data_IF_431095271052
#
_entry.id   IF_431095271052
#
_cell.length_a   1.000
_cell.length_b   1.000
_cell.length_c   1.000
_cell.angle_alpha   90.00
_cell.angle_beta   90.00
_cell.angle_gamma   90.00
#
_symmetry.space_group_name_H-M   'P 1'
#
loop_
_entity.id
_entity.type
_entity.pdbx_description
1 polymer ?
#
# COMPACT_ATOMS: atom_id res chain seq x y z
N UNK A 1 -8.28 -28.53 -5.58
CA UNK A 1 -8.54 -27.17 -6.16
C UNK A 1 -9.86 -26.66 -7.01
N UNK A 2 -9.88 -25.76 -6.85
CA UNK A 2 -11.42 -25.38 -7.53
C UNK A 2 -11.30 -24.34 -8.65
N UNK A 3 -10.01 -23.53 -8.83
CA UNK A 3 -9.46 -22.91 -10.38
C UNK A 3 -8.63 -23.31 -10.42
N UNK A 4 -8.03 -23.04 -12.19
CA UNK A 4 -6.85 -23.71 -13.00
C UNK A 4 -5.34 -22.75 -12.11
N UNK A 5 -4.48 -23.84 -12.22
CA UNK A 5 -3.37 -22.70 -11.56
C UNK A 5 -3.12 -21.25 -12.23
N UNK A 6 -2.67 -20.28 -11.50
CA UNK A 6 -2.40 -19.28 -12.08
C UNK A 6 -1.25 -19.40 -13.21
N UNK A 7 -0.71 -18.73 -13.88
CA UNK A 7 0.08 -18.25 -15.15
C UNK A 7 1.15 -17.54 -14.11
N UNK A 8 2.33 -18.79 -13.81
CA UNK A 8 3.61 -17.61 -13.39
C UNK A 8 4.26 -16.61 -14.59
N UNK A 9 4.47 -15.59 -13.77
CA UNK A 9 4.97 -14.16 -14.21
C UNK A 9 6.99 -14.11 -13.73
N UNK A 10 7.74 -13.81 -14.25
CA UNK A 10 8.57 -13.09 -13.69
C UNK A 10 8.86 -11.69 -13.23
N UNK A 11 9.55 -11.20 -12.50
CA UNK A 11 9.58 -9.59 -12.78
C UNK A 11 11.23 -9.72 -12.96
N UNK A 12 11.49 -8.13 -12.95
CA UNK A 12 12.82 -7.80 -13.46
C UNK A 12 13.14 -6.46 -12.38
N UNK A 13 14.10 -5.85 -11.70
CA UNK A 13 14.49 -4.95 -11.03
C UNK A 13 14.54 -3.57 -12.05
N UNK A 14 13.25 -2.68 -11.57
CA UNK A 14 13.34 -1.22 -11.90
C UNK A 14 14.32 -0.79 -11.60
N UNK A 15 14.11 0.04 -10.15
CA UNK A 15 15.43 0.37 -9.37
C UNK A 15 15.65 0.04 -8.19
N UNK A 16 16.75 0.35 -7.50
CA UNK A 16 17.22 -0.07 -5.99
C UNK A 16 17.69 1.04 -5.78
N UNK A 17 17.35 0.98 -4.43
CA UNK A 17 17.98 2.11 -3.24
C UNK A 17 19.45 2.46 -3.32
N UNK A 18 19.98 3.57 -3.60
CA UNK A 18 21.56 3.55 -3.30
C UNK A 18 22.17 3.38 -2.29
N UNK A 19 23.46 2.65 -2.22
CA UNK A 19 23.87 2.31 -0.86
C UNK A 19 24.29 3.61 -0.40
N UNK A 20 24.50 4.78 -0.82
CA UNK A 20 24.61 6.22 0.09
C UNK A 20 23.26 6.52 0.85
N UNK A 21 22.18 5.48 0.63
CA UNK A 21 21.14 5.55 1.20
C UNK A 21 21.26 4.78 2.31
N UNK A 22 21.59 3.84 2.42
CA UNK A 22 21.48 2.32 2.99
C UNK A 22 21.60 2.40 3.91
N UNK A 23 21.07 2.63 5.42
CA UNK A 23 21.24 2.75 6.73
C UNK A 23 21.67 1.44 7.52
N UNK A 24 22.88 0.94 7.76
CA UNK A 24 23.46 0.13 8.60
C UNK A 24 24.10 0.08 9.76
N UNK A 25 23.85 1.63 10.55
CA UNK A 25 24.35 1.43 11.79
C UNK A 25 23.65 1.70 13.13
N UNK A 26 22.41 1.77 12.54
CA UNK A 26 21.35 2.23 13.72
C UNK A 26 20.20 1.09 13.48
N UNK A 27 19.32 1.23 14.92
CA UNK A 27 18.12 0.40 14.68
C UNK A 27 17.30 1.01 14.65
N UNK A 28 15.82 1.36 14.50
CA UNK A 28 15.03 2.05 15.19
C UNK A 28 13.57 0.95 15.83
N UNK A 29 12.89 2.05 16.25
CA UNK A 29 11.75 0.99 17.24
C UNK A 29 10.90 0.29 16.40
N UNK A 30 10.63 0.52 15.56
CA UNK A 30 9.96 -0.32 14.11
C UNK A 30 10.78 -1.28 14.05
N UNK A 31 12.15 -1.13 13.68
CA UNK A 31 13.10 -2.46 13.31
C UNK A 31 12.77 -2.97 14.21
N UNK A 32 13.28 -3.06 15.75
CA UNK A 32 12.97 -4.05 16.55
C UNK A 32 11.96 -4.21 16.72
N UNK A 33 10.61 -3.41 16.42
CA UNK A 33 9.16 -4.49 16.90
C UNK A 33 8.76 -5.43 15.71
N UNK A 34 9.63 -4.78 14.48
CA UNK A 34 8.90 -5.82 13.13
C UNK A 34 9.77 -6.38 12.37
N UNK A 35 10.86 -6.35 12.76
CA UNK A 35 12.02 -7.28 11.73
C UNK A 35 12.63 -8.15 13.01
N UNK A 36 12.66 -7.48 14.02
CA UNK A 36 13.61 -8.36 15.30
C UNK A 36 14.56 -8.06 15.07
N UNK A 37 15.39 -9.41 15.07
CA UNK A 37 17.28 -9.53 14.68
C UNK A 37 17.50 -9.52 12.99
N UNK A 38 16.66 -9.56 12.01
CA UNK A 38 16.73 -9.13 11.10
C UNK A 38 17.42 -8.01 10.15
N UNK A 39 18.23 -7.95 10.04
CA UNK A 39 19.10 -6.87 9.47
C UNK A 39 18.39 -6.22 8.24
N UNK A 40 17.97 -5.06 8.69
CA UNK A 40 17.46 -3.86 7.89
C UNK A 40 18.12 -2.59 7.72
N UNK A 41 18.53 -2.30 6.17
CA UNK A 41 19.19 -1.08 5.70
C UNK A 41 17.73 0.18 4.98
N UNK A 42 16.75 -0.86 4.86
CA UNK A 42 15.40 0.23 4.61
C UNK A 42 14.28 -0.61 4.32
N UNK A 43 13.45 -0.03 4.37
CA UNK A 43 11.96 -1.18 4.07
C UNK A 43 11.35 -0.69 2.93
N UNK A 44 11.11 -0.28 1.77
CA UNK A 44 10.33 0.38 1.14
C UNK A 44 8.50 -0.18 0.64
N UNK A 45 7.92 1.27 0.77
CA UNK A 45 6.84 0.91 0.92
C UNK A 45 5.65 1.76 0.13
N UNK A 46 4.47 2.06 0.05
CA UNK A 46 3.56 2.66 -0.11
C UNK A 46 4.16 3.90 -1.96
N UNK A 47 4.46 2.83 -3.34
CA UNK A 47 4.50 3.06 -4.38
C UNK A 47 3.03 4.17 -4.35
N UNK A 48 3.81 5.33 -5.58
CA UNK A 48 2.84 5.95 -5.69
C UNK A 48 3.46 7.10 -7.06
N UNK A 49 2.90 7.12 -8.44
CA UNK A 49 3.49 7.49 -9.18
C UNK A 49 2.61 9.25 -9.35
N UNK A 50 3.73 9.80 -9.86
CA UNK A 50 3.64 11.45 -10.49
C UNK A 50 2.82 11.24 -11.13
N UNK A 51 2.44 12.58 -11.96
CA UNK A 51 1.93 13.16 -13.62
C UNK A 51 3.00 13.13 -14.15
N UNK A 52 4.35 13.66 -13.99
CA UNK A 52 5.58 13.57 -14.53
C UNK A 52 6.14 12.05 -14.58
N UNK A 53 5.85 11.00 -14.23
CA UNK A 53 5.85 9.90 -14.42
C UNK A 53 6.67 9.51 -13.05
N UNK A 54 7.53 10.00 -12.87
CA UNK A 54 8.16 9.69 -11.37
C UNK A 54 7.45 8.96 -10.30
N UNK A 55 8.47 7.73 -9.76
CA UNK A 55 8.01 7.11 -8.54
C UNK A 55 8.18 7.61 -7.20
N UNK A 56 7.03 7.58 -6.75
CA UNK A 56 7.31 8.37 -4.69
C UNK A 56 7.31 6.99 -4.56
N UNK A 57 8.52 6.47 -3.57
CA UNK A 57 8.33 5.47 -2.76
C UNK A 57 8.71 5.60 -1.18
N UNK A 58 8.47 4.96 -0.06
CA UNK A 58 8.77 5.90 1.53
C UNK A 58 9.11 4.55 1.76
N UNK A 59 10.35 4.33 2.93
CA UNK A 59 11.11 3.82 3.48
C UNK A 59 10.47 3.59 5.35
N UNK A 60 9.87 3.07 5.60
CA UNK A 60 9.40 3.15 6.99
C UNK A 60 9.77 2.88 8.28
N UNK A 61 11.02 2.09 7.89
CA UNK A 61 12.12 1.81 8.63
C UNK A 61 12.93 3.07 9.54
N UNK A 62 13.22 4.03 8.60
CA UNK A 62 14.35 4.96 8.79
C UNK A 62 13.09 6.39 8.66
N UNK A 63 11.85 6.37 8.37
CA UNK A 63 11.15 8.05 8.19
C UNK A 63 11.14 8.25 7.26
N UNK A 64 11.72 7.68 5.63
CA UNK A 64 12.07 8.50 4.53
C UNK A 64 11.02 8.51 3.28
N UNK A 65 11.47 9.52 2.29
CA UNK A 65 10.61 9.53 1.38
C UNK A 65 11.46 9.22 0.01
N UNK A 66 11.33 8.18 -0.91
CA UNK A 66 12.17 8.83 -2.00
C UNK A 66 11.43 9.19 -3.68
N UNK A 67 12.31 9.71 -4.33
CA UNK A 67 11.37 9.80 -5.75
C UNK A 67 12.60 9.15 -6.34
N UNK A 68 12.08 8.32 -7.20
CA UNK A 68 12.89 7.95 -8.11
C UNK A 68 12.57 8.50 -9.49
N UNK A 69 13.52 8.18 -10.65
CA UNK A 69 12.78 9.03 -11.67
C UNK A 69 12.19 8.04 -12.48
N UNK A 70 11.18 8.25 -13.99
CA UNK A 70 10.48 8.03 -15.12
C UNK A 70 11.38 6.84 -15.45
N UNK A 71 12.73 6.31 -15.36
CA UNK A 71 13.44 5.23 -16.28
C UNK A 71 14.45 4.34 -15.05
N UNK A 72 13.75 4.59 -13.85
CA UNK A 72 14.50 4.28 -12.86
C UNK A 72 15.74 4.31 -12.18
N UNK A 73 16.48 5.00 -13.34
CA UNK A 73 18.18 5.71 -13.23
C UNK A 73 18.70 6.10 -11.72
N UNK A 74 17.50 7.59 -11.66
CA UNK A 74 17.57 8.32 -10.67
C UNK A 74 16.98 8.15 -9.32
N UNK A 75 17.59 7.66 -7.89
CA UNK A 75 16.72 7.80 -6.79
C UNK A 75 17.23 9.31 -6.16
N UNK A 76 16.30 10.10 -5.20
CA UNK A 76 16.37 11.07 -4.88
C UNK A 76 15.97 11.06 -3.20
N UNK A 77 16.66 11.75 -2.61
CA UNK A 77 15.57 11.62 -0.89
C UNK A 77 14.95 13.05 -0.93
N UNK A 78 13.44 12.62 -0.83
CA UNK A 78 13.05 14.28 -0.82
C UNK A 78 12.63 14.46 0.61
N UNK A 79 12.72 13.61 1.58
CA UNK A 79 12.32 13.51 2.81
C UNK A 79 12.86 12.82 3.84
N UNK A 80 13.10 13.26 5.30
CA UNK A 80 13.29 12.78 6.37
C UNK A 80 12.98 13.08 7.27
N UNK A 81 12.34 12.27 8.29
CA UNK A 81 11.37 12.78 9.09
C UNK A 81 11.29 11.83 10.32
N UNK A 82 11.04 12.07 11.84
CA UNK A 82 11.43 11.42 12.70
C UNK A 82 9.55 10.75 12.78
N UNK A 83 9.05 9.84 11.59
CA UNK A 83 8.14 8.83 11.61
C UNK A 83 8.31 7.52 10.95
N UNK A 84 7.15 7.08 10.28
CA UNK A 84 7.05 5.53 10.19
C UNK A 84 5.74 6.03 9.21
N UNK A 85 6.50 6.82 7.97
CA UNK A 85 5.87 6.64 6.71
C UNK A 85 5.50 5.13 6.35
N UNK A 86 4.07 4.78 5.66
CA UNK A 86 3.57 3.51 5.17
C UNK A 86 3.33 3.51 4.03
N UNK A 87 1.65 4.07 3.63
CA UNK A 87 1.35 4.35 2.56
C UNK A 87 1.76 5.77 2.23
N UNK A 88 1.38 6.43 0.81
CA UNK A 88 1.17 7.38 0.41
C UNK A 88 0.68 7.64 -0.84
N UNK A 89 -0.13 8.70 -1.19
CA UNK A 89 -0.66 8.92 -2.44
C UNK A 89 -0.62 10.47 -2.60
N UNK A 90 -0.76 10.53 -4.07
CA UNK A 90 -0.91 12.03 -4.71
C UNK A 90 -2.45 12.50 -4.89
N UNK A 91 -2.95 13.85 -4.36
CA UNK A 91 -4.23 14.26 -4.44
C UNK A 91 -3.99 14.80 -6.01
N UNK A 92 -5.17 15.06 -6.55
CA UNK A 92 -5.44 15.68 -7.85
C UNK A 92 -4.75 16.59 -8.03
N UNK A 93 -4.78 17.81 -6.89
CA UNK A 93 -4.61 19.30 -6.51
C UNK A 93 -2.94 19.31 -6.39
N UNK A 94 -2.08 17.92 -6.47
CA UNK A 94 -0.87 17.82 -6.22
C UNK A 94 -0.29 17.71 -4.63
N UNK A 95 -1.32 17.70 -3.66
CA UNK A 95 -0.73 17.41 -2.29
C UNK A 95 0.15 16.37 -2.28
N UNK A 96 0.48 15.61 -1.64
CA UNK A 96 0.92 14.50 -1.96
C UNK A 96 0.68 13.73 0.04
N UNK A 97 -0.13 12.87 0.56
CA UNK A 97 -0.75 12.70 1.32
C UNK A 97 0.25 11.21 1.75
N UNK A 98 0.26 11.34 3.21
CA UNK A 98 1.39 9.87 4.01
C UNK A 98 0.37 9.32 5.12
N UNK A 99 0.29 7.81 4.88
CA UNK A 99 -0.10 6.95 5.42
C UNK A 99 1.18 6.73 6.55
N UNK A 100 0.77 7.26 7.79
CA UNK A 100 2.20 7.30 8.79
C UNK A 100 2.01 6.35 10.13
N UNK A 101 2.37 5.58 9.99
CA UNK A 101 2.24 4.70 11.23
C UNK A 101 2.12 4.84 12.77
N UNK A 102 2.96 6.18 12.77
CA UNK A 102 3.26 7.00 14.46
C UNK A 102 2.47 7.68 14.23
N UNK A 103 2.38 8.50 13.60
CA UNK A 103 1.68 10.05 13.53
C UNK A 103 0.14 10.46 12.69
N UNK A 104 -0.18 9.23 12.31
CA UNK A 104 -1.30 9.04 11.02
C UNK A 104 -1.41 9.80 9.83
N UNK A 105 -2.29 10.51 9.06
CA UNK A 105 -2.40 11.28 7.87
C UNK A 105 -1.33 12.71 7.86
N UNK A 106 -0.43 12.48 7.41
CA UNK A 106 0.50 13.60 6.94
C UNK A 106 0.33 14.29 5.84
N UNK A 107 0.89 15.39 5.53
CA UNK A 107 1.44 16.06 3.92
C UNK A 107 2.76 16.13 3.76
N UNK A 108 3.45 15.81 3.20
CA UNK A 108 4.58 16.36 1.85
C UNK A 108 4.32 17.25 1.66
N UNK A 109 5.62 18.78 1.61
CA UNK A 109 5.57 19.56 0.31
C UNK A 109 7.10 19.26 -0.20
N UNK A 110 6.94 18.64 -1.62
CA UNK A 110 7.70 17.86 -2.24
C UNK A 110 8.96 18.83 -2.29
N UNK A 111 9.27 20.09 -2.39
CA UNK A 111 10.11 21.39 -2.91
C UNK A 111 10.70 21.51 -1.92
N UNK A 112 10.08 21.86 -0.65
CA UNK A 112 10.51 21.75 0.75
C UNK A 112 11.31 20.44 1.58
N UNK A 113 10.38 19.66 1.51
CA UNK A 113 10.83 18.06 2.16
C UNK A 113 10.08 18.09 3.41
N UNK A 114 9.44 18.99 3.95
CA UNK A 114 8.74 19.41 5.06
C UNK A 114 7.75 17.84 5.21
N UNK A 115 7.44 17.27 5.95
CA UNK A 115 6.04 17.10 6.85
C UNK A 115 5.29 17.46 7.65
N UNK A 116 3.93 17.71 7.24
CA UNK A 116 3.42 18.18 8.60
C UNK A 116 2.08 17.05 8.58
N UNK A 117 1.55 17.10 10.14
CA UNK A 117 0.22 16.39 10.15
C UNK A 117 -0.93 17.42 9.87
N UNK A 118 -1.44 15.88 9.14
CA UNK A 118 -2.94 16.30 8.29
C UNK A 118 -3.89 16.25 9.26
N UNK A 119 -4.27 15.15 9.24
CA UNK A 119 -5.22 14.26 10.81
C UNK A 119 -4.45 13.10 11.89
N UNK A 120 -4.56 13.31 12.97
CA UNK A 120 -3.29 12.24 13.95
C UNK A 120 -4.54 11.86 14.59
N UNK A 121 -5.54 12.04 14.60
CA UNK A 121 -6.68 11.41 15.74
C UNK A 121 -8.15 11.30 15.25
N UNK A 122 -8.71 10.40 15.46
CA UNK A 122 -10.00 10.27 15.73
C UNK A 122 -10.65 11.09 16.97
N UNK A 123 -11.36 11.96 16.93
CA UNK A 123 -11.96 12.41 18.05
C UNK A 123 -10.87 13.26 18.99
N UNK A 124 -10.99 12.41 20.37
CA UNK A 124 -9.93 12.32 21.14
C UNK A 124 -8.59 11.27 21.39
N UNK A 125 -8.75 10.62 20.44
CA UNK A 125 -8.36 8.85 20.50
C UNK A 125 -6.96 9.22 19.06
N UNK A 126 -5.97 9.02 19.64
CA UNK A 126 -4.84 8.77 18.65
C UNK A 126 -5.28 7.61 17.65
N UNK A 127 -4.64 7.49 15.87
CA UNK A 127 -5.14 6.13 15.52
C UNK A 127 -3.64 4.88 16.22
N UNK A 128 -3.84 4.00 15.58
CA UNK A 128 -3.31 2.95 16.72
C UNK A 128 -2.53 2.69 15.72
N UNK A 129 -2.10 3.12 13.86
CA UNK A 129 -0.75 2.81 13.44
C UNK A 129 -1.18 2.79 11.69
N UNK A 130 -1.56 3.94 10.84
CA UNK A 130 -2.14 3.96 9.54
C UNK A 130 -1.16 3.68 8.45
N UNK A 131 -1.80 2.68 8.21
CA UNK A 131 -0.96 1.62 7.24
C UNK A 131 -0.69 2.63 5.57
N UNK A 132 -2.12 2.33 5.15
CA UNK A 132 -2.26 2.71 3.54
C UNK A 132 -3.65 3.54 3.61
N UNK A 133 -3.83 4.18 2.07
CA UNK A 133 -4.79 5.02 1.52
C UNK A 133 -5.30 5.25 0.36
N UNK A 134 -6.49 5.44 0.11
CA UNK A 134 -6.87 5.90 -1.30
C UNK A 134 -7.92 6.87 -1.18
N UNK A 135 -8.02 7.29 -2.58
CA UNK A 135 -9.30 8.72 -2.98
C UNK A 135 -9.84 7.90 -3.35
N UNK A 136 -11.22 8.15 -3.47
CA UNK A 136 -12.18 8.01 -4.32
C UNK A 136 -12.33 9.22 -5.44
N UNK A 137 -13.26 8.96 -6.45
CA UNK A 137 -13.31 9.82 -7.48
C UNK A 137 -13.93 11.14 -7.14
N UNK A 138 -14.72 11.26 -5.97
CA UNK A 138 -15.08 12.10 -5.48
C UNK A 138 -14.11 12.93 -4.47
N UNK A 139 -13.04 12.61 -3.84
CA UNK A 139 -12.15 13.21 -3.23
C UNK A 139 -12.29 12.99 -2.24
N UNK A 140 -12.94 11.84 -1.53
CA UNK A 140 -13.07 11.42 -0.30
C UNK A 140 -11.87 10.47 -0.06
N UNK A 141 -11.19 10.11 1.10
CA UNK A 141 -9.76 10.01 1.52
C UNK A 141 -10.35 8.04 2.60
N UNK A 142 -10.24 7.42 2.09
CA UNK A 142 -10.29 5.81 2.60
C UNK A 142 -8.95 5.52 3.33
N UNK A 143 -8.91 5.03 4.46
CA UNK A 143 -7.15 4.59 5.30
C UNK A 143 -7.73 3.60 6.02
N UNK A 144 -6.43 2.93 6.07
CA UNK A 144 -6.48 1.37 7.05
C UNK A 144 -5.40 1.84 8.36
N UNK A 145 -6.44 1.71 9.55
CA UNK A 145 -5.40 2.31 11.03
C UNK A 145 -5.56 0.91 11.21
N UNK A 146 -4.29 -0.03 10.95
CA UNK A 146 -3.79 -0.72 11.38
C UNK A 146 -3.19 -1.40 12.77
N UNK A 147 -2.26 -0.49 13.20
CA UNK A 147 -1.87 -1.14 14.69
C UNK A 147 -0.78 -2.18 14.42
N UNK A 148 -0.99 -2.88 16.02
CA UNK A 148 -0.18 -4.25 16.07
C UNK A 148 -1.09 -5.30 16.18
N UNK A 149 -2.36 -4.43 15.43
CA UNK A 149 -3.39 -5.64 15.86
C UNK A 149 -3.70 -7.19 14.86
N UNK A 150 -4.32 -8.09 15.09
CA UNK A 150 -4.47 -9.41 14.40
C UNK A 150 -4.91 -9.81 14.97
N UNK A 151 -4.90 -11.73 15.28
CA UNK A 151 -6.49 -12.52 15.05
C UNK A 151 -6.68 -12.75 16.79
N UNK A 152 -5.42 -12.07 17.42
CA UNK A 152 -5.72 -12.08 18.95
C UNK A 152 -6.59 -10.59 19.41
N UNK A 153 -5.95 -10.15 18.04
CA UNK A 153 -6.39 -8.06 18.61
C UNK A 153 -7.12 -7.88 17.23
N UNK A 154 -8.50 -8.17 17.42
CA UNK A 154 -9.10 -7.80 15.19
C UNK A 154 -9.71 -6.51 15.68
N UNK A 155 -8.83 -5.25 16.24
CA UNK A 155 -9.24 -4.03 16.16
C UNK A 155 -8.64 -2.97 15.32
N UNK A 156 -8.25 -3.31 13.77
CA UNK A 156 -7.80 -2.47 13.13
C UNK A 156 -8.74 -2.07 12.87
N UNK A 157 -8.71 -1.29 11.85
CA UNK A 157 -10.25 -0.17 11.81
C UNK A 157 -9.85 0.49 10.10
N UNK A 158 -11.11 0.95 9.55
CA UNK A 158 -11.12 1.01 8.11
C UNK A 158 -11.64 2.55 7.99
N UNK A 159 -11.38 3.61 7.82
CA UNK A 159 -11.79 4.97 7.99
C UNK A 159 -12.40 5.25 6.57
N UNK A 160 -13.27 6.31 6.47
CA UNK A 160 -13.29 7.08 5.44
C UNK A 160 -13.52 8.65 5.65
N UNK A 161 -12.77 9.81 5.49
CA UNK A 161 -12.78 11.22 5.74
C UNK A 161 -13.03 11.41 3.69
N UNK A 162 -14.71 12.56 4.62
CA UNK A 162 -15.05 12.54 3.27
C UNK A 162 -14.61 14.40 2.90
N UNK A 163 -14.97 14.52 1.86
CA UNK A 163 -14.57 15.70 1.58
C UNK A 163 -15.32 17.33 2.46
N UNK A 164 -16.41 16.94 3.07
CA UNK A 164 -17.03 17.87 3.54
C UNK A 164 -16.98 17.64 5.26
N UNK A 165 -15.29 17.18 5.49
CA UNK A 165 -14.52 17.15 6.90
C UNK A 165 -14.86 15.90 8.07
N UNK A 166 -16.03 15.23 7.55
CA UNK A 166 -16.18 13.96 8.35
C UNK A 166 -15.82 13.20 8.53
N UNK A 167 -15.13 12.29 9.18
CA UNK A 167 -14.59 11.43 9.54
C UNK A 167 -15.10 10.36 10.28
N UNK A 168 -15.70 8.88 9.25
CA UNK A 168 -16.36 7.90 9.18
C UNK A 168 -15.81 6.70 9.74
N UNK A 169 -16.06 5.87 11.16
CA UNK A 169 -15.12 4.54 11.18
C UNK A 169 -16.37 3.70 10.54
N UNK A 170 -15.79 3.00 9.09
CA UNK A 170 -16.56 1.61 8.39
C UNK A 170 -16.45 0.37 9.14
N UNK A 171 -15.34 -0.11 9.70
CA UNK A 171 -15.48 -1.09 10.39
C UNK A 171 -14.27 -1.36 10.78
N UNK A 172 -14.38 -1.54 12.58
CA UNK A 172 -13.79 -1.24 13.48
C UNK A 172 -13.15 -2.31 14.28
N UNK A 173 -13.40 -3.73 13.28
CA UNK A 173 -13.08 -5.28 13.93
C UNK A 173 -11.84 -5.75 12.82
N UNK A 174 -11.12 -5.58 12.39
CA UNK A 174 -10.30 -6.15 11.45
C UNK A 174 -8.87 -6.71 11.84
N UNK A 175 -8.40 -7.71 11.74
CA UNK A 175 -7.40 -8.21 12.30
C UNK A 175 -6.28 -7.83 11.37
N UNK A 176 -5.72 -6.53 11.50
CA UNK A 176 -4.42 -6.29 10.74
C UNK A 176 -4.71 -5.75 9.67
N UNK A 177 -5.70 -4.74 9.07
CA UNK A 177 -5.72 -3.98 7.53
C UNK A 177 -4.87 -3.59 7.37
N UNK A 178 -4.48 -3.61 5.88
CA UNK A 178 -3.72 -3.29 5.25
C UNK A 178 -3.58 -2.28 4.29
N UNK A 179 -3.19 -2.88 2.61
CA UNK A 179 -3.31 -2.18 1.65
C UNK A 179 -5.19 -2.16 0.97
N UNK A 180 -5.66 -1.14 0.36
CA UNK A 180 -7.13 -1.09 -0.13
C UNK A 180 -7.14 -0.48 -1.36
N UNK A 181 -7.92 -0.57 -1.52
CA UNK A 181 -8.71 -0.03 -2.58
C UNK A 181 -10.16 0.09 -2.95
N UNK A 182 -10.87 0.89 -3.57
CA UNK A 182 -12.19 0.87 -4.21
C UNK A 182 -12.25 -0.08 -5.26
N UNK A 183 -13.65 -0.61 -5.40
CA UNK A 183 -13.91 -1.30 -6.93
C UNK A 183 -14.29 -0.03 -7.91
N UNK A 184 -14.10 -1.06 -8.88
CA UNK A 184 -14.52 0.27 -9.83
C UNK A 184 -16.07 1.41 -9.95
N UNK A 185 -16.57 0.90 -9.16
CA UNK A 185 -17.61 1.43 -9.31
C UNK A 185 -17.73 2.28 -7.82
N UNK A 186 -17.10 1.97 -6.90
CA UNK A 186 -17.05 2.82 -5.86
C UNK A 186 -18.20 2.20 -4.78
N UNK A 187 -18.45 1.29 -4.63
CA UNK A 187 -19.32 0.50 -4.30
C UNK A 187 -19.29 -0.24 -3.10
N UNK A 188 -17.81 -0.88 -3.28
CA UNK A 188 -17.00 -1.28 -2.07
C UNK A 188 -15.75 -0.97 -2.01
N UNK A 189 -15.16 -1.47 -1.10
CA UNK A 189 -13.62 -1.52 -0.42
C UNK A 189 -13.69 -2.68 -0.14
N UNK A 190 -12.19 -3.08 -0.86
CA UNK A 190 -11.21 -4.24 -1.34
C UNK A 190 -9.98 -3.74 0.16
N UNK A 191 -10.16 -4.69 0.82
CA UNK A 191 -9.13 -4.33 1.90
C UNK A 191 -8.37 -5.76 2.63
N UNK A 192 -7.00 -5.71 2.37
CA UNK A 192 -5.72 -7.13 2.68
C UNK A 192 -5.86 -6.63 3.97
N UNK A 193 -6.27 -7.78 4.45
CA UNK A 193 -6.14 -8.47 6.11
C UNK A 193 -5.15 -9.18 6.14
N UNK A 194 -4.35 -8.81 6.36
CA UNK A 194 -2.85 -9.45 6.65
C UNK A 194 -2.61 -10.50 7.37
N UNK A 195 -3.22 -10.70 8.67
CA UNK A 195 -3.29 -11.80 9.64
C UNK A 195 -4.47 -12.65 9.58
N UNK A 196 -5.58 -12.17 8.77
CA UNK A 196 -6.23 -13.19 8.77
C UNK A 196 -5.63 -14.16 6.97
N UNK A 197 -4.60 -13.52 6.27
CA UNK A 197 -4.11 -13.56 5.31
C UNK A 197 -5.72 -14.07 4.02
N UNK A 198 -6.32 -12.97 4.21
CA UNK A 198 -7.55 -12.80 2.87
C UNK A 198 -7.50 -11.39 2.76
N UNK A 199 -8.26 -11.09 1.62
CA UNK A 199 -8.71 -9.96 1.20
C UNK A 199 -10.60 -9.82 1.53
N UNK A 200 -11.30 -8.48 1.90
CA UNK A 200 -12.03 -8.80 2.28
C UNK A 200 -13.06 -7.35 1.46
N UNK A 201 -13.89 -7.93 1.02
CA UNK A 201 -14.93 -6.98 0.33
C UNK A 201 -15.66 -6.56 1.53
N UNK A 202 -15.70 -4.88 1.28
CA UNK A 202 -16.36 -4.23 2.32
C UNK A 202 -17.48 -3.12 1.51
N UNK A 203 -18.33 -3.69 1.12
CA UNK A 203 -19.75 -2.77 0.93
C UNK A 203 -20.22 -1.60 0.89
N UNK A 204 -20.21 -0.71 0.56
CA UNK A 204 -20.73 0.43 0.78
C UNK A 204 -21.87 0.88 0.85
N UNK A 205 -22.25 1.49 2.28
CA UNK A 205 -24.18 2.11 1.50
C UNK A 205 -24.03 3.81 0.68
N UNK A 206 -25.15 3.65 -0.14
CA UNK A 206 -25.31 4.91 -0.49
C UNK A 206 -25.43 6.27 0.55
N UNK A 207 -26.19 5.83 1.69
CA UNK A 207 -26.04 6.54 2.57
C UNK A 207 -25.40 6.58 4.06
N UNK A 208 -24.48 5.75 3.70
CA UNK A 208 -23.30 6.08 4.69
C UNK A 208 -22.92 4.57 5.79
N UNK A 209 -22.07 4.43 6.24
CA UNK A 209 -22.14 3.19 6.33
C UNK A 209 -21.38 1.98 5.54
N UNK A 210 -21.26 1.02 6.04
CA UNK A 210 -21.38 -0.55 5.25
C UNK A 210 -22.38 -1.81 6.00
N UNK A 211 -22.01 -2.59 5.15
CA UNK A 211 -22.60 -3.90 5.32
C UNK A 211 -22.29 -5.26 4.49
N UNK A 212 -22.77 -6.31 5.79
CA UNK A 212 -22.78 -7.70 4.76
C UNK A 212 -20.92 -8.14 4.44
N UNK A 213 -20.21 -7.14 5.51
CA UNK A 213 -18.79 -7.45 4.80
C UNK A 213 -18.12 -8.71 5.08
N UNK A 214 -17.10 -9.34 4.06
CA UNK A 214 -16.93 -10.46 3.66
C UNK A 214 -15.83 -10.82 3.14
N UNK A 215 -15.05 -12.19 3.51
CA UNK A 215 -14.20 -12.39 2.77
C UNK A 215 -14.42 -13.05 0.98
N UNK A 216 -13.38 -11.86 0.70
CA UNK A 216 -13.78 -12.45 -1.05
C UNK A 216 -12.17 -13.13 -1.73
N UNK A 217 -11.46 -13.20 -1.47
CA UNK A 217 -9.99 -14.16 -1.57
C UNK A 217 -9.77 -14.71 0.01
N UNK A 218 -9.68 -16.02 -0.02
CA UNK A 218 -8.89 -16.48 1.06
C UNK A 218 -7.61 -17.07 0.43
N UNK A 219 -5.98 -16.42 1.09
CA UNK A 219 -5.04 -16.65 0.63
C UNK A 219 -4.62 -17.95 1.51
N UNK A 220 -3.40 -18.79 1.20
CA UNK A 220 -2.77 -19.70 1.92
C UNK A 220 -1.23 -19.83 1.77
N UNK A 221 -0.86 -20.41 2.97
CA UNK A 221 0.78 -19.90 3.08
C UNK A 221 1.22 -18.66 3.16
N UNK A 222 2.45 -18.42 3.24
CA UNK A 222 3.16 -17.20 3.48
C UNK A 222 4.03 -17.17 4.88
N UNK A 223 4.49 -16.50 5.30
CA UNK A 223 5.20 -16.03 6.44
C UNK A 223 4.11 -14.72 7.10
N UNK A 224 3.57 -13.79 6.08
CA UNK A 224 3.31 -12.76 6.18
C UNK A 224 1.45 -12.49 6.28
N UNK A 225 1.75 -12.57 5.22
CA UNK A 225 0.12 -12.38 4.29
C UNK A 225 0.12 -11.21 3.12
N UNK A 226 -1.60 -11.01 3.07
CA UNK A 226 -1.84 -10.17 1.96
C UNK A 226 -1.38 -8.41 2.65
N UNK A 227 -0.46 -7.65 1.40
CA UNK A 227 0.05 -6.43 2.18
C UNK A 227 -0.51 -5.40 1.13
N UNK A 228 -0.13 -4.86 0.38
CA UNK A 228 -0.57 -4.11 -0.43
C UNK A 228 -1.14 -4.32 -1.80
N UNK A 229 -2.07 -3.28 -2.40
CA UNK A 229 -3.44 -3.69 -3.19
C UNK A 229 -3.61 -2.59 -4.59
N UNK A 230 -3.48 -3.52 -5.45
CA UNK A 230 -3.73 -2.32 -6.68
C UNK A 230 -5.33 -3.03 -8.04
N UNK A 231 -5.77 -2.14 -8.49
CA UNK A 231 -6.76 -2.44 -9.19
C UNK A 231 -6.92 -2.29 -10.35
N UNK A 232 -7.00 -2.93 -11.64
CA UNK A 232 -6.71 -2.65 -13.00
C UNK A 232 -8.32 -2.07 -13.76
N UNK A 233 -8.10 -1.77 -15.01
CA UNK A 233 -9.58 -1.30 -15.60
C UNK A 233 -10.45 -2.14 -15.79
N UNK A 234 -10.13 -3.60 -15.79
CA UNK A 234 -11.49 -4.89 -15.61
C UNK A 234 -11.76 -4.87 -13.95
N UNK A 235 -11.29 -4.36 -13.13
CA UNK A 235 -11.63 -5.13 -11.75
C UNK A 235 -10.49 -6.14 -11.37
N UNK A 236 -9.80 -6.37 -12.11
CA UNK A 236 -8.80 -7.14 -10.96
C UNK A 236 -7.98 -6.63 -10.15
N UNK A 237 -7.85 -7.59 -9.37
CA UNK A 237 -6.96 -7.13 -8.10
C UNK A 237 -5.66 -7.29 -8.40
N UNK A 238 -4.70 -6.82 -7.71
CA UNK A 238 -2.74 -7.41 -7.56
C UNK A 238 -3.11 -6.85 -6.51
N UNK A 239 -2.52 -8.15 -5.62
CA UNK A 239 -2.41 -8.29 -4.03
C UNK A 239 -1.05 -8.83 -3.98
N UNK A 240 -0.14 -7.79 -3.08
CA UNK A 240 1.02 -8.19 -2.38
C UNK A 240 1.32 -9.18 -1.21
N UNK A 241 1.88 -10.31 -1.65
CA UNK A 241 1.62 -11.81 -0.32
C UNK A 241 3.49 -11.18 0.48
N UNK A 242 3.38 -10.65 1.24
CA UNK A 242 4.67 -10.55 2.20
C UNK A 242 5.26 -11.56 2.64
N UNK A 243 6.06 -11.91 2.52
CA UNK A 243 6.72 -13.19 3.04
C UNK A 243 6.65 -14.80 2.51
N UNK A 244 5.80 -14.02 1.12
CA UNK A 244 5.92 -15.44 -0.22
C UNK A 244 6.66 -15.14 -1.45
N UNK A 245 7.16 -13.62 -0.97
CA UNK A 245 7.79 -13.15 -2.25
C UNK A 245 7.02 -13.04 -3.58
N UNK A 246 5.89 -13.06 -3.66
CA UNK A 246 4.67 -12.54 -5.18
C UNK A 246 3.60 -11.58 -5.13
N UNK A 247 3.11 -11.29 -5.83
CA UNK A 247 2.16 -10.70 -5.82
C UNK A 247 1.29 -11.57 -6.83
N UNK A 248 -0.19 -11.42 -6.27
CA UNK A 248 -1.15 -12.55 -6.94
C UNK A 248 -2.11 -11.79 -7.65
N UNK A 249 -2.51 -11.89 -8.99
CA UNK A 249 -3.60 -11.38 -9.66
C UNK A 249 -4.64 -11.94 -9.82
N UNK A 250 -5.43 -11.95 -8.79
CA UNK A 250 -6.96 -11.82 -9.37
C UNK A 250 -7.96 -11.63 -10.16
N UNK A 251 -9.16 -12.41 -10.91
CA UNK A 251 -9.88 -11.78 -11.63
C UNK A 251 -11.02 -10.82 -10.79
N UNK A 252 -11.88 -10.00 -11.37
CA UNK A 252 -12.97 -9.61 -10.37
C UNK A 252 -14.23 -10.25 -9.86
N UNK A 253 -14.13 -11.78 -9.94
CA UNK A 253 -14.64 -12.87 -9.40
C UNK A 253 -13.90 -13.31 -8.24
N UNK A 254 -12.34 -12.82 -8.47
CA UNK A 254 -11.42 -13.86 -7.19
C UNK A 254 -10.79 -15.16 -7.97
N UNK A 255 -11.17 -15.32 -9.17
CA UNK A 255 -10.23 -16.01 -9.66
C UNK A 255 -8.55 -15.96 -9.67
N UNK A 256 -7.35 -16.77 -9.53
CA UNK A 256 -6.11 -16.50 -9.47
C UNK A 256 -5.75 -16.90 -11.12
N UNK A 257 -5.35 -15.60 -11.60
CA UNK A 257 -5.20 -15.38 -12.78
C UNK A 257 -3.48 -15.61 -13.49
N UNK A 258 -2.75 -14.90 -12.48
CA UNK A 258 -1.07 -14.48 -12.44
C UNK A 258 -0.78 -14.51 -10.92
N UNK A 259 0.55 -15.44 -11.10
CA UNK A 259 1.85 -15.24 -9.86
C UNK A 259 3.11 -14.89 -10.09
N UNK A 260 2.95 -13.23 -10.06
CA UNK A 260 4.28 -12.16 -9.80
C UNK A 260 5.25 -13.15 -9.41
N UNK A 261 6.28 -14.07 -9.55
CA UNK A 261 6.95 -13.77 -8.82
C UNK A 261 8.47 -12.73 -8.66
N UNK A 262 8.51 -12.84 -7.44
CA UNK A 262 10.21 -11.88 -6.98
C UNK A 262 10.95 -12.47 -7.39
N UNK A 263 12.13 -11.69 -8.45
CA UNK A 263 13.62 -12.10 -8.51
C UNK A 263 14.55 -11.65 -7.66
N UNK A 264 13.97 -11.13 -6.49
CA UNK A 264 14.87 -11.06 -5.31
C UNK A 264 14.37 -11.24 -3.70
N UNK A 265 14.29 -10.83 -3.18
CA UNK A 265 13.21 -11.77 -1.76
C UNK A 265 11.95 -11.50 -1.48
N UNK A 266 12.08 -11.96 -0.19
CA UNK A 266 10.42 -12.46 -0.15
C UNK A 266 9.63 -11.40 0.37
N UNK A 267 9.90 -9.77 0.66
CA UNK A 267 9.32 -8.93 1.02
C UNK A 267 8.36 -7.90 -0.09
N UNK A 268 7.79 -8.74 -0.70
CA UNK A 268 6.96 -7.51 -1.54
C UNK A 268 5.63 -7.70 -0.68
N UNK A 269 5.95 -5.95 -0.27
CA UNK A 269 5.20 -5.18 0.00
C UNK A 269 4.08 -4.95 -0.29
N UNK A 270 4.18 -3.69 -1.31
CA UNK A 270 2.91 -2.79 -2.04
C UNK A 270 3.33 -2.85 -3.28
N UNK A 271 2.45 -2.09 -3.73
CA UNK A 271 2.23 -2.30 -5.70
C UNK A 271 1.05 -0.76 -6.35
N UNK A 272 1.96 -1.07 -7.57
CA UNK A 272 1.13 0.09 -8.37
C UNK A 272 1.39 0.42 -9.99
N UNK A 273 0.14 0.36 -10.62
CA UNK A 273 0.37 0.21 -11.78
C UNK A 273 1.12 2.07 -12.35
N UNK A 274 1.61 1.40 -13.52
CA UNK A 274 2.63 2.96 -14.27
C UNK A 274 2.74 2.04 -15.30
N UNK A 275 3.92 3.17 -15.70
CA UNK A 275 4.77 3.27 -16.85
C UNK A 275 3.81 4.02 -18.17
N UNK A 276 4.01 3.79 -19.63
CA UNK A 276 3.57 5.10 -20.34
C UNK A 276 2.57 4.87 -20.95
N UNK A 277 1.97 3.16 -20.88
CA UNK A 277 0.54 2.28 -21.08
C UNK A 277 0.16 2.07 -20.07
N UNK A 278 0.68 2.17 -18.54
CA UNK A 278 -0.69 2.20 -17.21
C UNK A 278 -0.80 0.63 -17.23
N UNK A 279 0.38 -0.16 -18.18
CA UNK A 279 0.62 -2.14 -18.09
C UNK A 279 1.03 -1.87 -17.46
N UNK A 280 2.63 -1.58 -16.74
CA UNK A 280 3.58 -2.07 -15.53
C UNK A 280 2.92 -1.95 -14.35
N UNK A 281 2.95 -2.98 -13.48
CA UNK A 281 3.10 -2.90 -12.28
C UNK A 281 4.42 -3.22 -11.53
N UNK A 282 4.12 -2.31 -10.87
CA UNK A 282 5.73 -1.56 -9.85
C UNK A 282 5.14 -2.34 -8.59
N UNK A 283 6.59 -2.78 -8.31
CA UNK A 283 6.73 -3.63 -6.63
C UNK A 283 7.60 -3.55 -5.91
N UNK A 284 6.79 -2.78 -4.76
CA UNK A 284 8.14 -2.75 -3.52
C UNK A 284 8.48 -3.96 -2.80
N UNK A 285 10.01 -4.23 -3.16
CA UNK A 285 10.49 -5.16 -2.59
C UNK A 285 11.63 -4.88 -1.14
N UNK A 286 10.92 -4.94 0.19
CA UNK A 286 11.88 -4.41 1.45
C UNK A 286 13.31 -4.78 1.33
N UNK A 287 13.30 -6.50 1.17
CA UNK A 287 14.38 -7.12 1.82
C UNK A 287 15.41 -6.47 1.10
N UNK A 288 15.27 -6.46 0.08
CA UNK A 288 16.55 -6.03 -0.92
C UNK A 288 16.40 -4.24 -0.90
N UNK A 289 16.02 -4.01 -0.89
CA UNK A 289 15.51 -2.24 -1.25
C UNK A 289 15.16 -2.24 -2.40
N UNK A 290 14.57 -2.74 -3.45
CA UNK A 290 14.30 -2.52 -4.66
C UNK A 290 12.59 -2.07 -4.96
N UNK A 291 12.60 -1.43 -6.38
CA UNK A 291 11.30 -1.44 -7.08
C UNK A 291 11.17 -2.57 -7.84
N UNK A 292 10.86 -3.59 -8.41
CA UNK A 292 10.46 -4.75 -9.02
C UNK A 292 9.34 -3.90 -9.84
N UNK A 293 9.19 -4.68 -11.51
CA UNK A 293 8.51 -4.34 -12.34
C UNK A 293 8.06 -5.82 -13.05
N UNK A 294 6.94 -5.84 -13.53
CA UNK A 294 6.28 -6.59 -14.65
C UNK A 294 5.23 -6.10 -15.19
N UNK A 295 5.03 -6.56 -16.43
CA UNK A 295 4.21 -5.96 -18.01
C UNK A 295 2.80 -7.04 -17.77
N UNK A 296 1.75 -6.31 -17.63
CA UNK A 296 0.15 -6.80 -17.36
C UNK A 296 -0.16 -6.34 -18.71
N UNK A 297 -1.65 -7.52 -18.98
CA UNK A 297 -2.62 -7.41 -20.13
C UNK A 297 -3.48 -6.48 -20.11
N UNK A 298 -3.62 -5.81 -18.82
CA UNK A 298 -4.50 -5.08 -18.47
C UNK A 298 -3.94 -3.92 -17.56
N UNK A 299 -4.46 -2.65 -18.41
CA UNK A 299 -3.46 -1.13 -17.69
C UNK A 299 -4.64 -1.14 -16.02
N UNK A 300 -3.64 -0.53 -15.35
CA UNK A 300 -4.04 0.00 -13.74
C UNK A 300 -4.93 0.93 -14.04
N UNK A 301 -6.31 0.56 -13.04
CA UNK A 301 -7.24 1.55 -13.05
C UNK A 301 -6.04 3.22 -12.59
N UNK A 302 -6.93 4.44 -13.39
CA UNK A 302 -6.39 5.94 -13.36
C UNK A 302 -6.14 6.33 -11.09
N UNK A 303 -4.61 6.45 -11.18
CA UNK A 303 -4.81 7.18 -9.68
C UNK A 303 -5.50 8.30 -9.60
N UNK A 304 -6.15 8.94 -8.37
CA UNK A 304 -6.61 10.09 -8.58
C UNK A 304 -5.80 11.50 -8.93
N UNK A 305 -4.92 10.97 -9.03
CA UNK A 305 -3.38 12.15 -9.09
C UNK A 305 -4.26 12.70 -10.79
N UNK A 306 -4.21 11.31 -11.29
CA UNK A 306 -3.95 11.64 -12.83
C UNK A 306 -5.93 11.49 -13.46
N UNK A 307 -6.51 12.02 -12.71
CA UNK A 307 -8.17 12.48 -13.12
C UNK A 307 -8.30 13.89 -12.48
#
# INVERSE_FOLDING_TARGET
MLFAPPKDLPTTVFARIPDKFRIRDRSTAWVRVQRGTQPTDCFLEGPSFNRDGSLYVVDVAFGRIFRISPDGQDVELVAEYDGEPNGLKIHKDGRIFIADFRHGIMLLDPESGDVTPYMTRDRLDRFKGVNDLVFSSNGDLYFTDQGLTGLHDPTGRLYRYRTDGVLEALVETIPSPNGLVLDLAERAVFVNVTRANAVWRVPLLPQGGVMKVGTFIQLSGGLGGPDGLAIDQEGNLAVAHVGFGCVWVFSALGEPLYRIRSCEGLATTNVAYGGPEGRTLFITESDSGCVLQCELPVPGQLMYSHV
#
